data_IF_722897737916
#
_entry.id   IF_722897737916
#
_cell.length_a   1.000
_cell.length_b   1.000
_cell.length_c   1.000
_cell.angle_alpha   90.00
_cell.angle_beta   90.00
_cell.angle_gamma   90.00
#
_symmetry.space_group_name_H-M   'P 1'
#
loop_
_entity.id
_entity.type
_entity.pdbx_description
1 polymer ?
#
# COMPACT_ATOMS: atom_id res chain seq x y z
N UNK A 1 15.66 16.02 4.30
CA UNK A 1 14.82 15.48 3.28
C UNK A 1 14.15 15.47 2.24
N UNK A 2 12.98 14.96 1.94
CA UNK A 2 12.79 14.93 0.32
C UNK A 2 12.16 16.31 0.30
N UNK A 3 11.67 16.91 1.20
CA UNK A 3 11.19 18.06 1.31
C UNK A 3 11.84 19.10 1.14
N UNK A 4 13.38 19.39 1.52
CA UNK A 4 14.41 19.85 1.90
C UNK A 4 15.57 19.81 0.37
N UNK A 5 14.66 18.76 -0.39
CA UNK A 5 16.37 18.82 -1.38
C UNK A 5 15.99 19.79 -2.19
N UNK A 6 15.31 20.14 -2.81
CA UNK A 6 14.83 21.41 -4.08
C UNK A 6 14.52 20.80 -5.29
N UNK A 7 14.44 19.27 -5.32
CA UNK A 7 14.32 18.58 -6.38
C UNK A 7 12.55 18.04 -6.56
N UNK A 8 11.70 18.33 -7.33
CA UNK A 8 10.36 17.66 -7.73
C UNK A 8 10.13 16.25 -7.48
N UNK A 9 9.65 16.15 -6.01
CA UNK A 9 9.19 14.72 -6.26
C UNK A 9 7.70 14.50 -5.60
N UNK A 10 7.38 13.03 -5.62
CA UNK A 10 5.66 12.73 -5.26
C UNK A 10 5.80 11.30 -4.58
N UNK A 11 4.68 11.70 -3.62
CA UNK A 11 4.61 10.51 -2.41
C UNK A 11 3.93 9.86 -2.82
N UNK A 12 4.00 8.33 -2.81
CA UNK A 12 2.91 7.49 -3.21
C UNK A 12 3.11 6.55 -1.76
N UNK A 13 2.01 7.13 -0.98
CA UNK A 13 1.67 6.45 0.00
C UNK A 13 0.91 5.40 0.56
N UNK A 14 1.78 3.65 0.23
CA UNK A 14 0.84 2.73 -0.34
C UNK A 14 -0.08 2.78 0.96
N UNK A 15 -1.00 1.91 1.19
CA UNK A 15 -1.54 1.73 2.39
C UNK A 15 -1.44 -0.14 2.20
N UNK A 16 -2.03 -1.17 2.94
CA UNK A 16 -1.81 -2.14 3.44
C UNK A 16 -1.71 -2.98 1.92
N UNK A 17 -0.21 -4.13 2.29
CA UNK A 17 -0.47 -5.06 1.27
C UNK A 17 -1.77 -6.23 1.69
N UNK A 18 -2.04 -6.44 0.91
CA UNK A 18 -3.19 -8.04 0.99
C UNK A 18 -2.59 -9.02 1.67
N UNK A 19 -1.44 -9.35 0.55
CA UNK A 19 -0.36 -10.17 1.22
C UNK A 19 -0.02 -10.45 2.37
N UNK A 20 0.36 -9.14 3.34
CA UNK A 20 0.57 -9.57 4.91
C UNK A 20 -0.04 -10.04 5.17
N UNK A 21 -1.36 -9.63 5.18
CA UNK A 21 -2.41 -11.20 5.93
C UNK A 21 -2.71 -12.44 5.09
N UNK A 22 -2.19 -12.59 4.12
CA UNK A 22 -2.72 -13.59 3.19
C UNK A 22 -1.18 -14.84 3.89
N UNK A 23 0.05 -13.86 4.18
CA UNK A 23 1.20 -14.40 4.88
C UNK A 23 0.55 -15.42 5.88
N UNK A 24 -0.20 -14.91 6.67
CA UNK A 24 -0.53 -15.69 8.25
C UNK A 24 -1.73 -16.67 7.58
N UNK A 25 -2.11 -16.87 6.27
CA UNK A 25 -3.67 -17.68 5.68
C UNK A 25 -3.13 -18.95 6.11
N UNK A 26 -2.03 -19.68 5.89
CA UNK A 26 -1.51 -21.17 5.94
C UNK A 26 -1.75 -21.94 7.38
N UNK A 27 -1.25 -20.54 8.43
CA UNK A 27 -1.34 -20.81 9.74
C UNK A 27 -2.53 -20.57 10.50
N UNK A 28 -3.77 -19.96 10.05
CA UNK A 28 -5.03 -19.98 10.42
C UNK A 28 -5.65 -20.82 9.72
N UNK A 29 -5.52 -21.77 8.71
CA UNK A 29 -5.83 -22.73 8.07
C UNK A 29 -5.71 -23.72 9.14
N UNK A 30 -4.54 -24.11 9.32
CA UNK A 30 -4.17 -24.95 9.86
C UNK A 30 -4.87 -25.18 11.26
N UNK A 31 -4.61 -24.02 11.88
CA UNK A 31 -5.24 -23.78 13.56
C UNK A 31 -6.71 -24.01 13.59
N UNK A 32 -7.06 -23.39 12.77
CA UNK A 32 -8.47 -22.68 12.49
C UNK A 32 -9.41 -21.28 13.03
N UNK A 33 -7.91 -20.49 13.15
CA UNK A 33 -8.22 -19.52 13.75
C UNK A 33 -7.27 -18.06 13.11
N UNK A 34 -7.84 -16.87 12.73
CA UNK A 34 -7.00 -16.07 12.49
C UNK A 34 -6.54 -15.23 13.88
N UNK A 35 -5.42 -14.92 14.09
CA UNK A 35 -5.07 -13.96 15.30
C UNK A 35 -4.66 -12.54 14.99
N UNK A 36 -4.83 -11.78 15.43
CA UNK A 36 -4.41 -10.49 15.51
C UNK A 36 -4.94 -9.31 16.66
N UNK A 37 -4.42 -8.65 16.34
CA UNK A 37 -5.00 -6.68 17.34
C UNK A 37 -5.60 -5.85 16.68
N UNK A 38 -5.99 -6.20 15.50
CA UNK A 38 -7.03 -5.09 14.53
C UNK A 38 -8.47 -4.54 15.26
N UNK A 39 -8.56 -5.67 16.23
CA UNK A 39 -10.24 -5.32 16.27
C UNK A 39 -11.00 -4.90 15.27
N UNK A 40 -12.03 -4.21 15.54
CA UNK A 40 -12.84 -4.08 14.17
C UNK A 40 -12.36 -3.16 13.13
N UNK A 41 -11.24 -2.77 13.20
CA UNK A 41 -10.55 -1.63 12.38
C UNK A 41 -10.41 -2.24 11.05
N UNK A 42 -10.96 -1.04 10.29
CA UNK A 42 -11.30 -1.41 8.66
C UNK A 42 -9.66 -1.37 8.06
N UNK A 43 -9.28 -2.11 7.11
CA UNK A 43 -8.11 -2.12 6.64
C UNK A 43 -8.15 -2.44 4.81
N UNK A 44 -8.17 -0.81 4.46
CA UNK A 44 -8.10 -0.73 2.69
C UNK A 44 -7.30 -1.25 2.07
N UNK A 45 -6.80 -2.61 2.32
CA UNK A 45 -5.31 -3.47 1.59
C UNK A 45 -5.22 -3.19 -0.18
N UNK A 46 -4.92 -3.55 -0.49
CA UNK A 46 -4.51 -3.66 -2.22
C UNK A 46 -3.09 -4.49 -2.64
N UNK A 47 -3.31 -5.30 -3.49
CA UNK A 47 -2.13 -6.04 -4.13
C UNK A 47 -0.64 -5.34 -3.94
N UNK A 48 0.35 -6.14 -4.02
CA UNK A 48 1.42 -5.01 -4.34
C UNK A 48 1.16 -4.78 -6.16
N UNK A 49 0.39 -5.48 -6.41
CA UNK A 49 0.78 -5.33 -7.89
C UNK A 49 -0.41 -4.21 -8.74
N UNK A 50 -1.05 -3.70 -7.76
CA UNK A 50 -2.07 -2.40 -7.96
C UNK A 50 -0.98 -1.15 -7.60
N UNK A 51 -0.45 -1.56 -6.27
CA UNK A 51 0.45 -0.24 -6.17
C UNK A 51 1.75 -0.12 -6.78
N UNK A 52 2.13 -1.50 -7.58
CA UNK A 52 3.31 -1.00 -8.42
C UNK A 52 2.71 -0.62 -9.55
N UNK A 53 1.73 -0.67 -9.97
CA UNK A 53 0.86 -0.02 -11.30
C UNK A 53 0.82 1.41 -10.89
N UNK A 54 0.17 1.60 -9.97
CA UNK A 54 0.38 3.18 -9.52
C UNK A 54 1.62 3.67 -9.66
N UNK A 55 2.67 3.27 -9.09
CA UNK A 55 3.90 3.67 -8.88
C UNK A 55 4.74 3.86 -10.59
N UNK A 56 4.65 2.83 -12.02
CA UNK A 56 4.56 2.58 -12.91
C UNK A 56 4.23 4.08 -13.95
N UNK A 57 3.03 4.32 -13.36
CA UNK A 57 2.16 5.54 -13.96
C UNK A 57 2.96 6.60 -13.61
N UNK A 58 2.78 6.75 -12.32
CA UNK A 58 3.66 8.17 -11.38
C UNK A 58 4.98 8.39 -12.45
N UNK A 59 6.09 7.14 -12.89
CA UNK A 59 7.10 7.54 -13.38
C UNK A 59 7.35 7.60 -14.39
N UNK A 60 6.00 7.33 -15.11
CA UNK A 60 6.15 7.26 -16.62
C UNK A 60 5.04 8.45 -17.35
N UNK A 61 3.88 8.91 -16.78
CA UNK A 61 2.93 9.35 -17.49
C UNK A 61 3.50 11.24 -16.83
N UNK A 62 2.97 11.65 -17.09
CA UNK A 62 2.82 13.71 -17.01
C UNK A 62 2.13 13.57 -16.43
N UNK A 63 1.94 14.96 -15.38
CA UNK A 63 0.70 15.71 -14.35
C UNK A 63 1.12 14.78 -13.15
N UNK A 64 2.30 13.90 -12.84
CA UNK A 64 2.53 13.03 -11.10
C UNK A 64 3.16 14.00 -10.31
N UNK A 65 4.11 15.18 -11.03
CA UNK A 65 4.76 15.89 -9.96
C UNK A 65 4.23 16.77 -9.04
N UNK A 66 4.92 16.55 -8.07
CA UNK A 66 4.77 17.16 -6.61
C UNK A 66 3.63 16.89 -6.17
N UNK A 67 2.92 15.75 -6.38
CA UNK A 67 2.05 15.32 -5.58
C UNK A 67 1.99 14.46 -4.43
N UNK A 68 0.84 14.25 -3.43
CA UNK A 68 0.87 13.19 -2.18
C UNK A 68 -0.51 12.79 -2.88
N UNK A 69 -0.07 11.45 -3.16
CA UNK A 69 -1.07 10.26 -3.09
C UNK A 69 -1.48 9.56 -1.90
N UNK A 70 -2.35 9.21 -1.49
CA UNK A 70 -3.05 8.13 -0.57
C UNK A 70 -3.50 6.63 -1.16
N UNK A 71 -2.65 6.16 -1.40
CA UNK A 71 -3.25 4.80 -2.15
C UNK A 71 -3.50 3.75 -1.55
N UNK A 72 -4.93 3.48 -1.47
CA UNK A 72 -5.53 2.71 -0.42
C UNK A 72 -6.84 1.49 -1.57
N UNK A 73 -6.55 0.42 -1.10
CA UNK A 73 -7.51 -0.85 -1.57
C UNK A 73 -8.95 -0.12 -1.50
N UNK A 74 -10.00 -0.95 -1.55
CA UNK A 74 -11.89 -0.98 -1.64
C UNK A 74 -11.85 -0.88 -0.20
#
# INVERSE_FOLDING_TARGET
>A
MLADSGIVYTLLRNGWYTENYLASAPAALEHGVFIGAAGDGKIASATRADYAAAAARVISEAGHEGKVYELAGR
#
